data_IF_745157042203
#
_entry.id   IF_745157042203
#
_cell.length_a   1.000
_cell.length_b   1.000
_cell.length_c   1.000
_cell.angle_alpha   90.00
_cell.angle_beta   90.00
_cell.angle_gamma   90.00
#
_symmetry.space_group_name_H-M   'P 1'
#
loop_
_entity.id
_entity.type
_entity.pdbx_description
1 polymer ?
#
# COMPACT_ATOMS: atom_id res chain seq x y z
N UNK A 1 12.02 2.34 14.74
CA UNK A 1 10.65 1.24 15.43
C UNK A 1 10.22 0.75 14.22
N UNK A 2 10.54 -0.69 14.37
CA UNK A 2 9.41 -1.22 12.96
C UNK A 2 8.61 -1.35 13.37
N UNK A 3 7.59 -1.49 12.28
CA UNK A 3 6.33 -1.44 12.36
C UNK A 3 5.79 -2.07 10.78
N UNK A 4 4.74 -2.38 10.94
CA UNK A 4 3.95 -3.70 9.93
C UNK A 4 2.11 -2.34 9.60
N UNK A 5 2.61 -2.02 7.97
CA UNK A 5 1.46 -1.85 7.29
C UNK A 5 0.46 -2.79 6.59
N UNK A 6 -0.65 -2.67 6.96
CA UNK A 6 -1.43 -3.49 5.40
C UNK A 6 -2.37 -1.82 4.94
N UNK A 7 -2.34 -2.05 3.63
CA UNK A 7 -2.92 -1.35 3.29
C UNK A 7 -3.90 -1.40 1.92
N UNK A 8 -5.09 -1.20 1.59
CA UNK A 8 -5.42 -1.45 0.21
C UNK A 8 -5.92 -0.36 -0.27
N UNK A 9 -5.89 0.04 -1.75
CA UNK A 9 -6.56 1.37 -2.30
C UNK A 9 -7.23 0.31 -3.33
N UNK A 10 -8.75 1.41 -3.45
CA UNK A 10 -10.09 1.07 -3.83
C UNK A 10 -10.20 2.60 -4.82
N UNK A 11 -9.81 2.50 -5.82
CA UNK A 11 -10.14 3.46 -7.45
C UNK A 11 -11.40 3.17 -7.25
N UNK A 12 -11.98 4.87 -6.84
CA UNK A 12 -13.56 4.67 -7.36
C UNK A 12 -13.74 4.82 -9.09
N UNK A 13 -13.96 4.05 -9.53
CA UNK A 13 -13.68 4.17 -11.09
C UNK A 13 -15.45 3.84 -11.33
N UNK A 14 -15.85 4.30 -12.58
CA UNK A 14 -17.55 4.63 -13.19
C UNK A 14 -17.38 2.95 -13.85
N UNK A 15 -18.60 2.28 -13.99
CA UNK A 15 -18.99 1.10 -14.10
C UNK A 15 -18.08 0.62 -15.53
N UNK A 16 -17.62 -0.98 -15.08
CA UNK A 16 -17.22 -1.22 -16.40
C UNK A 16 -15.57 -0.99 -16.69
N UNK A 17 -14.64 -0.84 -15.53
CA UNK A 17 -13.79 -0.01 -15.48
C UNK A 17 -12.83 -0.81 -14.83
N UNK A 18 -12.93 -2.54 -14.65
CA UNK A 18 -12.21 -3.46 -13.84
C UNK A 18 -10.90 -3.55 -14.23
N UNK A 19 -10.55 -3.63 -15.86
CA UNK A 19 -8.99 -3.50 -15.94
C UNK A 19 -8.44 -2.26 -15.61
N UNK A 20 -8.89 -1.29 -15.93
CA UNK A 20 -8.36 -0.13 -15.36
C UNK A 20 -7.95 -0.09 -13.75
N UNK A 21 -9.12 -0.06 -12.80
CA UNK A 21 -9.09 -0.96 -11.71
C UNK A 21 -7.88 -1.54 -11.23
N UNK A 22 -7.54 -2.23 -11.82
CA UNK A 22 -6.40 -3.21 -11.68
C UNK A 22 -4.67 -2.69 -11.87
N UNK A 23 -4.84 -2.05 -13.24
CA UNK A 23 -3.89 -1.18 -13.34
C UNK A 23 -3.46 -0.64 -12.17
N UNK A 24 -4.49 0.78 -12.18
CA UNK A 24 -3.82 1.56 -11.18
C UNK A 24 -3.66 0.45 -9.71
N UNK A 25 -3.93 -0.37 -9.32
CA UNK A 25 -3.74 -1.36 -7.97
C UNK A 25 -2.47 -1.56 -8.07
N UNK A 26 -1.86 -2.03 -9.76
CA UNK A 26 -0.52 -2.78 -9.94
C UNK A 26 0.29 -1.57 -10.00
N UNK A 27 0.09 -0.64 -10.15
CA UNK A 27 0.82 0.49 -11.02
C UNK A 27 1.56 1.16 -9.07
N UNK A 28 0.45 1.06 -7.92
CA UNK A 28 0.94 1.60 -6.57
C UNK A 28 1.89 0.00 -6.24
N UNK A 29 1.29 -0.84 -6.52
CA UNK A 29 2.26 -1.96 -5.88
C UNK A 29 3.59 -1.67 -6.18
N UNK A 30 3.83 -1.16 -7.51
CA UNK A 30 5.23 -1.25 -8.42
C UNK A 30 5.62 -0.05 -7.63
N UNK A 31 5.29 1.26 -7.83
CA UNK A 31 5.61 1.91 -7.03
C UNK A 31 6.11 2.29 -5.39
N UNK A 32 5.69 1.53 -4.45
CA UNK A 32 5.82 1.12 -3.49
C UNK A 32 6.86 -0.20 -3.09
N UNK A 33 6.92 -1.04 -4.21
CA UNK A 33 8.14 -1.32 -4.13
C UNK A 33 9.23 -1.53 -4.72
N UNK A 34 9.61 -0.35 -5.09
CA UNK A 34 10.37 0.35 -5.57
C UNK A 34 11.58 1.18 -4.14
N UNK A 35 10.60 1.55 -2.78
CA UNK A 35 10.93 1.90 -1.71
C UNK A 35 12.02 1.03 -1.43
N UNK A 36 13.16 1.88 -0.84
CA UNK A 36 14.47 1.05 0.14
C UNK A 36 13.67 1.20 1.21
N UNK A 37 14.41 0.05 1.93
CA UNK A 37 14.19 -0.54 3.43
C UNK A 37 12.62 -0.48 3.78
N UNK A 38 11.85 -1.12 2.31
CA UNK A 38 10.36 -1.37 2.76
C UNK A 38 10.15 -2.89 2.14
N UNK A 39 10.00 -4.16 2.80
CA UNK A 39 9.43 -5.34 2.18
C UNK A 39 7.92 -5.39 1.58
N UNK A 40 7.65 -5.54 1.04
CA UNK A 40 6.35 -5.64 0.13
C UNK A 40 5.96 -7.35 0.46
N UNK A 41 4.35 -7.67 0.76
CA UNK A 41 3.89 -8.86 0.18
C UNK A 41 2.34 -8.53 0.09
N UNK A 42 1.88 -9.31 -0.63
CA UNK A 42 0.68 -8.48 -1.58
C UNK A 42 -0.49 -9.91 -1.35
N UNK A 43 -0.93 -10.23 -1.68
CA UNK A 43 -2.37 -11.32 -2.19
C UNK A 43 -3.63 -10.20 -2.76
N UNK A 44 -5.21 -10.81 -2.77
CA UNK A 44 -6.03 -10.77 -4.10
C UNK A 44 -6.73 -9.31 -2.90
N UNK A 45 -6.59 -9.61 -1.07
CA UNK A 45 -7.24 -8.73 -0.46
C UNK A 45 -6.54 -6.98 0.08
N UNK A 46 -5.43 -7.18 0.09
CA UNK A 46 -4.43 -6.24 0.34
C UNK A 46 -3.34 -6.18 0.59
N UNK A 47 -2.32 -5.74 0.63
CA UNK A 47 -0.41 -5.48 0.90
C UNK A 47 -0.51 -5.21 2.00
N UNK A 48 0.88 -6.16 2.55
CA UNK A 48 1.18 -5.67 4.15
C UNK A 48 2.57 -5.10 3.55
N UNK A 49 3.18 -3.62 4.12
CA UNK A 49 4.57 -3.23 4.06
C UNK A 49 4.88 -3.72 5.57
N UNK A 50 6.21 -3.96 5.88
CA UNK A 50 7.43 -4.52 6.88
C UNK A 50 8.18 -3.25 6.86
N UNK A 51 8.68 -2.54 7.41
CA UNK A 51 9.67 -1.63 7.58
C UNK A 51 9.86 -0.97 8.42
N UNK A 52 10.72 0.43 8.74
CA UNK A 52 10.68 1.18 10.03
C UNK A 52 9.87 2.12 9.79
N UNK A 53 9.18 2.55 10.92
CA UNK A 53 7.88 3.19 10.97
C UNK A 53 8.57 4.81 10.26
N UNK A 54 9.22 5.11 10.32
CA UNK A 54 9.72 6.56 9.07
C UNK A 54 9.75 6.22 8.13
N UNK A 55 9.73 5.47 7.62
CA UNK A 55 9.69 5.12 6.10
C UNK A 55 8.48 5.16 5.52
N UNK A 56 7.49 3.69 6.15
CA UNK A 56 5.87 3.59 6.28
C UNK A 56 4.88 5.08 6.42
N UNK A 57 5.72 5.72 7.35
CA UNK A 57 4.73 6.97 7.47
C UNK A 57 5.53 7.77 5.62
N UNK A 58 6.68 8.22 5.81
CA UNK A 58 6.93 8.55 4.51
C UNK A 58 6.25 8.35 3.21
N UNK A 59 5.81 6.81 3.08
CA UNK A 59 5.03 5.82 2.03
C UNK A 59 3.54 6.95 2.03
N UNK A 60 3.11 6.82 2.98
CA UNK A 60 1.81 7.43 3.10
C UNK A 60 1.55 8.74 3.41
N UNK A 61 2.58 9.94 3.16
CA UNK A 61 3.03 11.09 3.04
C UNK A 61 3.24 11.29 1.55
N UNK A 62 3.98 10.66 1.08
CA UNK A 62 4.46 10.71 -0.40
C UNK A 62 3.00 10.06 -1.34
N UNK A 63 3.58 8.78 -1.45
CA UNK A 63 2.92 7.74 -2.48
C UNK A 63 1.58 7.79 -2.43
N UNK A 64 0.75 7.65 -1.40
CA UNK A 64 -0.57 7.80 -1.22
C UNK A 64 -0.78 9.05 -1.39
N UNK A 65 -0.53 9.83 -1.00
CA UNK A 65 -0.57 11.42 -0.96
C UNK A 65 -1.04 11.50 -2.78
N UNK A 66 -0.02 11.45 -3.41
CA UNK A 66 0.20 11.71 -4.67
C UNK A 66 -0.89 10.60 -6.23
N UNK A 67 -1.54 9.62 -5.38
CA UNK A 67 -2.45 8.71 -5.89
C UNK A 67 -3.92 9.32 -5.28
N UNK A 68 -4.47 9.88 -4.42
CA UNK A 68 -5.20 10.91 -3.88
C UNK A 68 -5.43 11.96 -4.71
N UNK A 69 -3.86 12.51 -4.88
CA UNK A 69 -4.71 14.06 -5.86
C UNK A 69 -4.38 13.11 -7.22
N UNK A 70 -4.16 12.10 -8.13
CA UNK A 70 -4.09 11.88 -9.53
C UNK A 70 -5.42 10.71 -9.55
N UNK A 71 -5.79 10.46 -9.03
CA UNK A 71 -6.70 9.34 -8.85
C UNK A 71 -8.23 9.28 -7.73
N UNK A 72 -9.72 9.65 -8.40
CA UNK A 72 -10.72 9.60 -7.20
C UNK A 72 -10.43 7.98 -6.86
N UNK A 73 -10.30 8.06 -5.34
CA UNK A 73 -10.05 6.76 -4.47
C UNK A 73 -9.81 6.85 -3.18
N UNK A 74 -10.09 5.25 -2.59
CA UNK A 74 -10.33 5.38 -0.89
C UNK A 74 -8.70 4.22 -0.78
N UNK A 75 -8.42 4.81 0.49
CA UNK A 75 -7.05 3.78 1.17
C UNK A 75 -7.62 3.54 2.43
N UNK A 76 -7.48 2.27 2.59
CA UNK A 76 -8.04 1.91 3.81
C UNK A 76 -6.66 1.11 4.76
N UNK A 77 -6.11 1.70 5.18
CA UNK A 77 -4.79 0.58 6.63
C UNK A 77 -4.97 0.72 7.39
N UNK A 78 -3.96 -0.37 8.05
CA UNK A 78 -4.01 -0.69 9.51
C UNK A 78 -2.58 -0.25 9.91
N UNK A 79 -1.64 0.09 11.17
CA UNK A 79 -0.83 0.33 11.27
C UNK A 79 -0.18 0.06 12.39
N UNK A 80 0.75 -1.17 12.95
CA UNK A 80 1.25 -1.93 13.93
C UNK A 80 2.48 -1.41 14.57
N UNK A 81 2.87 -2.16 15.56
CA UNK A 81 4.22 -2.43 16.01
C UNK A 81 4.79 -3.01 15.88
N UNK A 82 6.02 -3.23 15.25
CA UNK A 82 6.92 -4.44 14.64
C UNK A 82 6.68 -5.38 13.34
N UNK A 83 6.84 -6.19 13.71
CA UNK A 83 7.27 -7.28 11.91
C UNK A 83 5.94 -7.99 12.40
N UNK A 84 4.68 -8.27 11.72
CA UNK A 84 3.59 -8.19 12.26
C UNK A 84 3.29 -9.73 11.09
N UNK A 85 4.42 -10.77 11.56
CA UNK A 85 4.01 -11.97 9.90
C UNK A 85 4.05 -13.59 10.68
N UNK A 86 2.36 -14.15 10.25
CA UNK A 86 2.71 -15.20 10.43
C UNK A 86 3.99 -16.17 10.42
N UNK A 87 4.85 -15.85 9.43
CA UNK A 87 6.05 -16.90 8.99
C UNK A 87 6.98 -16.35 9.95
N UNK A 88 7.18 -15.21 10.80
CA UNK A 88 8.44 -15.01 11.93
C UNK A 88 8.02 -15.55 13.08
N UNK A 89 6.92 -16.63 13.35
CA UNK A 89 6.77 -17.12 14.54
C UNK A 89 8.21 -18.24 15.11
#
# INVERSE_FOLDING_TARGET
MRATLEISLYPLLQKNKEEEYKKIVKKFLSDISKKEGLVIESNGLSSIVYGDYKDIILLLQEEVRDYLKKYRSVFVFKIGKGTLSYSNK
#
